data_IF_201337271318
#
_entry.id   IF_201337271318
#
_cell.length_a   1.000
_cell.length_b   1.000
_cell.length_c   1.000
_cell.angle_alpha   90.00
_cell.angle_beta   90.00
_cell.angle_gamma   90.00
#
_symmetry.space_group_name_H-M   'P 1'
#
loop_
_entity.id
_entity.type
_entity.pdbx_description
1 polymer ?
#
# COMPACT_ATOMS: atom_id res chain seq x y z
N UNK A 1 -8.98 -21.82 5.61
CA UNK A 1 -9.49 -20.45 5.46
C UNK A 1 -9.23 -19.65 4.21
N UNK A 2 -9.81 -18.90 3.44
CA UNK A 2 -9.31 -18.68 2.30
C UNK A 2 -9.71 -16.94 3.05
N UNK A 3 -8.27 -16.29 3.19
CA UNK A 3 -9.03 -14.49 3.60
C UNK A 3 -9.21 -13.79 2.27
N UNK A 4 -9.98 -13.28 2.48
CA UNK A 4 -10.47 -12.36 1.38
C UNK A 4 -9.44 -10.78 1.53
N UNK A 5 -9.43 -10.31 0.88
CA UNK A 5 -8.76 -9.09 0.67
C UNK A 5 -9.49 -8.20 -0.32
N UNK A 6 -9.44 -6.88 -0.48
CA UNK A 6 -9.51 -5.54 -1.38
C UNK A 6 -8.31 -5.10 -1.74
N UNK A 7 -8.36 -4.86 -3.08
CA UNK A 7 -6.86 -4.19 -3.27
C UNK A 7 -7.42 -3.28 -4.58
N UNK A 8 -6.73 -1.62 -4.18
CA UNK A 8 -6.54 -0.70 -4.94
C UNK A 8 -5.83 -0.49 -6.07
N UNK A 9 -5.41 -0.34 -6.64
CA UNK A 9 -4.44 0.22 -7.99
C UNK A 9 -4.55 1.26 -8.73
N UNK A 10 -5.17 2.24 -8.12
CA UNK A 10 -5.68 3.31 -8.96
C UNK A 10 -4.31 4.31 -8.15
N UNK A 11 -3.61 4.69 -9.96
CA UNK A 11 -2.29 5.52 -9.62
C UNK A 11 -2.68 6.87 -9.12
N UNK A 12 -3.62 7.38 -9.55
CA UNK A 12 -3.88 8.66 -9.22
C UNK A 12 -4.15 8.79 -7.87
N UNK A 13 -5.00 8.25 -7.05
CA UNK A 13 -5.46 8.36 -5.31
C UNK A 13 -4.34 8.10 -4.67
N UNK A 14 -2.90 6.82 -5.03
CA UNK A 14 -1.96 6.66 -4.92
C UNK A 14 -1.21 7.46 -4.68
N UNK A 15 -0.96 8.82 -6.09
CA UNK A 15 0.45 9.65 -6.20
C UNK A 15 -0.36 10.59 -4.81
N UNK A 16 -1.89 11.12 -4.85
CA UNK A 16 -2.18 12.37 -3.34
C UNK A 16 -1.81 11.47 -2.13
N UNK A 17 -2.12 10.29 -2.18
CA UNK A 17 -1.79 9.53 -0.83
C UNK A 17 -0.19 9.51 -0.43
N UNK A 18 0.33 9.20 -1.27
CA UNK A 18 1.86 9.51 -1.45
C UNK A 18 2.35 11.01 -1.15
N UNK A 19 1.95 11.80 -1.90
CA UNK A 19 1.81 13.31 -1.27
C UNK A 19 1.77 13.95 -0.12
N UNK A 20 0.61 13.30 0.26
CA UNK A 20 0.10 13.42 1.59
C UNK A 20 0.69 12.96 2.87
N UNK A 21 1.20 12.00 2.85
CA UNK A 21 1.91 11.01 3.50
C UNK A 21 3.88 11.98 3.82
N UNK A 22 3.81 12.12 2.74
CA UNK A 22 5.27 12.86 2.54
C UNK A 22 6.31 12.30 2.65
N UNK A 23 7.55 12.50 2.06
CA UNK A 23 8.60 11.94 1.41
C UNK A 23 9.31 11.41 2.99
N UNK A 24 9.89 12.43 3.51
CA UNK A 24 10.15 12.13 5.48
C UNK A 24 9.60 10.71 5.78
N UNK A 25 8.43 10.92 5.83
CA UNK A 25 8.02 9.48 7.04
C UNK A 25 7.54 8.38 5.91
N UNK A 26 7.54 8.26 4.80
CA UNK A 26 7.92 7.27 3.74
C UNK A 26 8.83 6.72 3.82
N UNK A 27 10.12 7.69 3.83
CA UNK A 27 11.16 6.52 4.29
C UNK A 27 11.69 6.37 5.63
N UNK A 28 11.51 6.53 7.09
CA UNK A 28 11.01 6.44 7.81
C UNK A 28 10.35 4.57 7.98
N UNK A 29 9.32 4.74 7.48
CA UNK A 29 8.75 3.91 7.71
C UNK A 29 9.33 2.62 6.40
N UNK A 30 9.80 3.17 5.74
CA UNK A 30 11.01 2.26 4.66
C UNK A 30 12.10 1.60 5.84
N UNK A 31 12.88 2.87 6.39
CA UNK A 31 13.90 2.35 6.96
C UNK A 31 13.27 1.39 8.29
N UNK A 32 12.29 1.49 9.40
CA UNK A 32 12.29 1.10 10.14
C UNK A 32 11.53 -0.62 9.94
N UNK A 33 10.84 -0.80 8.26
CA UNK A 33 10.92 -2.30 8.37
C UNK A 33 12.03 -2.73 7.21
N UNK A 34 13.13 -1.99 7.71
CA UNK A 34 14.41 -2.45 6.51
C UNK A 34 13.73 -2.77 5.11
N UNK A 35 13.29 -2.32 4.43
CA UNK A 35 12.56 -1.97 2.94
C UNK A 35 13.28 -1.07 2.79
N UNK A 36 13.50 -1.00 0.92
CA UNK A 36 14.49 -0.74 0.25
C UNK A 36 13.39 0.88 -0.28
N UNK A 37 13.96 2.01 -0.57
CA UNK A 37 12.54 2.93 -0.49
C UNK A 37 12.26 2.79 -2.26
N UNK A 38 11.07 2.65 -2.02
CA UNK A 38 10.45 2.42 -3.71
C UNK A 38 10.63 3.41 -4.67
N UNK A 39 10.60 3.07 -5.82
CA UNK A 39 10.92 3.92 -6.81
C UNK A 39 9.92 4.03 -8.10
N UNK A 40 8.82 3.37 -7.77
CA UNK A 40 7.81 3.12 -9.31
C UNK A 40 6.39 3.14 -8.82
N UNK A 41 5.83 4.11 -9.33
CA UNK A 41 4.30 4.69 -8.38
C UNK A 41 3.63 3.00 -9.05
N UNK A 42 3.92 2.48 -10.65
CA UNK A 42 3.02 1.53 -10.92
C UNK A 42 3.06 0.46 -9.97
N UNK A 43 3.80 0.32 -8.98
CA UNK A 43 4.29 -1.16 -8.10
C UNK A 43 3.63 -0.90 -6.71
N UNK A 44 3.19 0.25 -6.50
CA UNK A 44 2.17 0.31 -5.31
C UNK A 44 0.50 0.01 -5.61
N UNK A 45 0.14 -0.32 -4.60
CA UNK A 45 -1.20 -0.52 -4.01
C UNK A 45 -1.75 -0.39 -2.61
N UNK A 46 -3.10 -0.45 -2.84
CA UNK A 46 -3.63 -0.20 -0.88
C UNK A 46 -4.29 -1.79 -1.18
N UNK A 47 -4.27 -2.75 0.05
CA UNK A 47 -4.76 -3.42 0.67
C UNK A 47 -5.96 -3.25 2.02
N UNK A 48 -7.31 -3.75 1.83
CA UNK A 48 -7.43 -3.66 3.03
C UNK A 48 -8.55 -5.13 3.28
N UNK A 49 -9.21 -5.40 4.49
CA UNK A 49 -9.51 -6.88 4.49
C UNK A 49 -10.17 -6.94 6.16
N UNK A 50 -9.89 -8.20 6.94
CA UNK A 50 -10.14 -8.07 8.24
C UNK A 50 -9.11 -7.12 8.81
N UNK A 51 -8.16 -6.78 8.38
CA UNK A 51 -7.32 -5.85 8.96
C UNK A 51 -7.11 -4.02 8.70
N UNK A 52 -6.36 -3.48 9.41
CA UNK A 52 -6.76 -1.90 9.02
C UNK A 52 -6.00 -1.97 7.15
N UNK A 53 -6.36 -0.66 6.63
CA UNK A 53 -5.78 -0.45 5.30
C UNK A 53 -4.25 0.01 5.16
N UNK A 54 -3.80 -0.81 4.50
CA UNK A 54 -2.20 -0.83 4.26
C UNK A 54 -1.87 -0.12 2.96
N UNK A 55 -1.06 0.28 2.95
CA UNK A 55 0.05 1.19 1.57
C UNK A 55 0.99 0.17 1.33
N UNK A 56 0.90 -0.54 0.29
CA UNK A 56 1.57 -2.08 -0.17
C UNK A 56 2.40 -1.74 -1.42
N UNK A 57 3.98 -2.34 -1.61
CA UNK A 57 4.66 -2.71 -2.72
C UNK A 57 5.18 -3.61 -3.07
N UNK A 58 4.52 -3.84 -4.13
CA UNK A 58 5.98 -4.89 -4.71
C UNK A 58 7.31 -4.36 -5.53
N UNK A 59 8.11 -5.02 -4.53
CA UNK A 59 9.64 -5.22 -4.53
C UNK A 59 10.38 -6.27 -5.48
N UNK A 60 10.65 -5.88 -6.28
CA UNK A 60 11.12 -7.14 -7.40
C UNK A 60 12.14 -8.08 -6.77
N UNK A 61 12.68 -8.39 -6.02
CA UNK A 61 13.32 -9.30 -5.27
C UNK A 61 13.18 -9.94 -3.97
N UNK A 62 12.59 -9.34 -3.13
CA UNK A 62 11.65 -9.72 -1.74
C UNK A 62 9.91 -9.54 -2.06
N UNK A 63 9.55 -9.53 -3.00
CA UNK A 63 7.81 -9.63 -3.39
C UNK A 63 7.33 -8.61 -2.46
N UNK A 64 5.84 -8.65 -2.34
CA UNK A 64 4.68 -7.79 -1.78
C UNK A 64 5.11 -7.67 -0.17
N UNK A 65 5.54 -6.25 -0.17
CA UNK A 65 5.74 -5.77 1.42
C UNK A 65 4.85 -4.87 2.02
N UNK A 66 4.42 -4.95 2.86
CA UNK A 66 3.59 -3.84 3.55
C UNK A 66 4.43 -2.65 3.97
N UNK A 67 4.39 -1.58 3.22
CA UNK A 67 5.03 -0.02 4.21
C UNK A 67 4.59 0.30 5.15
N UNK A 68 3.19 0.51 5.57
CA UNK A 68 2.48 1.55 6.61
C UNK A 68 1.48 1.06 6.66
N UNK A 69 -0.01 1.32 7.48
CA UNK A 69 -0.85 1.71 8.07
C UNK A 69 -1.51 2.56 7.72
N UNK A 70 -2.73 3.20 6.87
CA UNK A 70 -3.51 4.32 6.39
C UNK A 70 -4.81 5.05 6.66
N UNK A 71 -5.42 4.41 7.50
CA UNK A 71 -6.85 4.44 7.94
C UNK A 71 -6.98 5.85 7.94
N UNK A 72 -5.77 6.64 8.73
CA UNK A 72 -5.85 8.29 9.36
C UNK A 72 -5.75 8.77 7.76
N UNK A 73 -5.67 8.71 6.48
CA UNK A 73 -5.76 9.26 5.29
C UNK A 73 -7.31 9.13 4.43
N UNK A 74 -7.21 10.04 3.48
CA UNK A 74 -8.36 10.29 2.52
C UNK A 74 -8.06 8.82 1.48
N UNK A 75 -8.82 7.43 2.01
CA UNK A 75 -8.88 6.30 1.16
C UNK A 75 -10.20 6.24 -0.50
N UNK A 76 -9.09 5.77 -1.14
CA UNK A 76 -10.63 6.00 -2.40
C UNK A 76 -11.56 5.29 -2.35
N UNK A 77 -12.85 6.05 -2.47
CA UNK A 77 -14.24 5.20 -2.70
C UNK A 77 -14.25 3.86 -3.68
N UNK A 78 -13.49 3.77 -4.67
CA UNK A 78 -14.12 3.21 -5.76
C UNK A 78 -12.50 2.66 -6.75
N UNK A 79 -12.95 1.33 -7.00
CA UNK A 79 -11.52 0.81 -7.36
C UNK A 79 -11.13 0.13 -6.87
N UNK A 80 -11.77 -0.78 -6.02
CA UNK A 80 -11.48 -1.89 -4.94
C UNK A 80 -11.87 -3.43 -5.57
N UNK A 81 -10.72 -4.07 -6.05
CA UNK A 81 -11.19 -5.31 -6.16
C UNK A 81 -10.79 -6.63 -5.20
N UNK A 82 -11.69 -7.43 -5.43
CA UNK A 82 -11.80 -8.58 -4.63
C UNK A 82 -10.47 -9.47 -4.80
N UNK A 83 -9.87 -10.15 -3.89
CA UNK A 83 -9.00 -11.05 -4.18
C UNK A 83 -8.90 -12.42 -2.87
N UNK A 84 -8.57 -13.46 -3.22
CA UNK A 84 -8.69 -14.38 -2.43
C UNK A 84 -7.41 -15.24 -2.18
N UNK A 85 -6.72 -14.80 -0.90
CA UNK A 85 -5.42 -14.99 -0.89
C UNK A 85 -4.97 -16.19 0.21
N UNK A 86 -4.64 -17.37 -0.32
CA UNK A 86 -4.57 -18.42 -0.01
C UNK A 86 -3.36 -18.86 1.66
#
# INVERSE_FOLDING_TARGET
>A
MKHVVFRNYDRYAIKHLLMEIGHHRLHRECENRKLNFPKRISLFFLESGDFPTTLKYKYPMIGINTIMVIDRYDLPEKGWERFEVA
#
